data_IF_583089583940
#
_entry.id   IF_583089583940
#
_cell.length_a   1.000
_cell.length_b   1.000
_cell.length_c   1.000
_cell.angle_alpha   90.00
_cell.angle_beta   90.00
_cell.angle_gamma   90.00
#
_symmetry.space_group_name_H-M   'P 1'
#
loop_
_entity.id
_entity.type
_entity.pdbx_description
1 polymer ?
#
# COMPACT_ATOMS: atom_id res chain seq x y z
N UNK A 1 -3.06 -0.14 19.69
CA UNK A 1 -2.80 -2.02 19.26
C UNK A 1 -1.28 -1.63 18.93
N UNK A 2 -1.14 -3.47 19.45
CA UNK A 2 0.49 -3.86 19.18
C UNK A 2 0.60 -4.14 17.98
N UNK A 3 1.41 -3.24 17.19
CA UNK A 3 2.02 -3.16 15.88
C UNK A 3 3.19 -4.05 15.59
N UNK A 4 3.59 -5.24 16.90
CA UNK A 4 4.88 -6.13 17.08
C UNK A 4 4.83 -6.96 15.72
N UNK A 5 3.88 -7.33 15.04
CA UNK A 5 3.97 -8.33 13.69
C UNK A 5 4.18 -7.16 12.65
N UNK A 6 4.52 -6.46 12.78
CA UNK A 6 4.74 -4.88 11.86
C UNK A 6 6.24 -4.57 12.12
N UNK A 7 6.37 -4.45 12.93
CA UNK A 7 7.81 -3.65 13.27
C UNK A 7 9.44 -4.59 13.49
N UNK A 8 9.13 -6.09 12.55
CA UNK A 8 9.99 -6.40 12.47
C UNK A 8 10.40 -6.44 10.95
N UNK A 9 9.75 -5.60 10.51
CA UNK A 9 9.56 -5.18 8.58
C UNK A 9 10.90 -4.50 8.48
N UNK A 10 12.25 -4.59 9.22
CA UNK A 10 13.00 -2.96 8.46
C UNK A 10 14.04 -3.59 7.58
N UNK A 11 13.70 -5.17 7.14
CA UNK A 11 14.75 -5.66 5.92
C UNK A 11 13.86 -6.72 5.47
N UNK A 12 13.30 -7.09 5.32
CA UNK A 12 12.21 -8.34 4.66
C UNK A 12 11.29 -7.99 3.93
N UNK A 13 11.46 -8.16 2.32
CA UNK A 13 10.73 -8.20 1.55
C UNK A 13 9.27 -8.15 1.64
N UNK A 14 8.08 -7.19 1.89
CA UNK A 14 7.00 -7.45 2.07
C UNK A 14 6.55 -8.81 2.03
N UNK A 15 6.35 -10.16 2.56
CA UNK A 15 5.91 -11.75 2.31
C UNK A 15 4.67 -11.69 1.23
N UNK A 16 4.84 -12.15 -0.08
CA UNK A 16 3.55 -12.41 -0.57
C UNK A 16 2.49 -13.14 0.14
N UNK A 17 3.21 -13.92 1.04
CA UNK A 17 2.02 -14.53 1.82
C UNK A 17 0.86 -13.68 2.83
N UNK A 18 1.39 -12.69 3.28
CA UNK A 18 0.98 -12.10 4.55
C UNK A 18 0.03 -11.29 3.75
N UNK A 19 -0.02 -10.77 2.41
CA UNK A 19 -1.02 -10.21 1.96
C UNK A 19 -2.27 -11.07 0.78
N UNK A 20 -2.43 -12.16 1.32
CA UNK A 20 -3.56 -12.80 0.21
C UNK A 20 -4.46 -12.91 0.40
N UNK A 21 -5.87 -12.84 -0.44
CA UNK A 21 -7.21 -12.70 0.07
C UNK A 21 -7.51 -13.36 1.65
N UNK A 22 -7.10 -14.59 2.01
CA UNK A 22 -8.00 -14.96 3.30
C UNK A 22 -7.17 -14.42 4.44
N UNK A 23 -6.16 -13.74 4.28
CA UNK A 23 -5.31 -13.00 5.52
C UNK A 23 -6.21 -11.37 5.55
N UNK A 24 -6.21 -10.83 4.28
CA UNK A 24 -6.92 -9.55 4.25
C UNK A 24 -8.70 -9.56 4.90
N UNK A 25 -9.23 -10.50 4.82
CA UNK A 25 -10.52 -10.61 5.51
C UNK A 25 -10.41 -11.50 6.85
N UNK A 26 -9.39 -12.16 7.38
CA UNK A 26 -9.08 -12.30 8.67
C UNK A 26 -8.82 -11.20 9.19
N UNK A 27 -7.32 -10.15 8.81
CA UNK A 27 -7.16 -9.11 9.28
C UNK A 27 -8.55 -7.71 9.54
N UNK A 28 -9.69 -7.60 8.41
CA UNK A 28 -10.86 -7.29 8.67
C UNK A 28 -11.67 -7.32 9.87
N UNK A 29 -11.53 -9.15 9.80
CA UNK A 29 -12.40 -9.76 10.98
C UNK A 29 -12.22 -9.30 12.19
N UNK A 30 -10.71 -9.35 12.13
CA UNK A 30 -10.20 -8.62 13.71
C UNK A 30 -10.26 -7.54 13.82
N UNK A 31 -10.28 -6.50 12.72
CA UNK A 31 -10.21 -5.18 13.07
C UNK A 31 -12.21 -4.54 13.16
N UNK A 32 -12.75 -4.90 12.81
CA UNK A 32 -14.02 -4.66 12.20
C UNK A 32 -14.94 -5.58 13.48
N UNK A 33 -14.44 -7.01 14.15
CA UNK A 33 -14.97 -7.97 14.76
C UNK A 33 -16.26 -7.76 14.53
N UNK A 34 -17.42 -7.53 15.35
CA UNK A 34 -18.84 -7.95 14.85
C UNK A 34 -19.70 -6.99 14.33
N UNK A 35 -19.03 -5.68 14.04
CA UNK A 35 -19.64 -4.52 13.36
C UNK A 35 -18.29 -4.70 11.94
N UNK A 36 -19.42 -5.25 11.45
CA UNK A 36 -18.92 -4.69 9.18
C UNK A 36 -19.13 -3.29 8.92
N UNK A 37 -20.51 -3.22 9.52
CA UNK A 37 -20.90 -1.76 9.30
C UNK A 37 -20.14 -0.34 9.41
N UNK A 38 -18.98 -0.77 10.54
CA UNK A 38 -18.12 0.41 10.86
C UNK A 38 -16.94 0.54 9.78
N UNK A 39 -17.24 1.99 9.53
CA UNK A 39 -16.43 2.93 8.76
C UNK A 39 -15.00 2.40 9.02
N UNK A 40 -13.87 1.59 8.42
CA UNK A 40 -12.66 1.10 8.82
C UNK A 40 -11.90 1.39 7.72
N UNK A 41 -11.78 2.36 7.04
CA UNK A 41 -10.72 2.88 5.88
C UNK A 41 -9.34 2.22 5.55
N UNK A 42 -8.71 1.47 6.89
CA UNK A 42 -7.72 1.09 6.48
C UNK A 42 -7.57 -0.05 5.82
N UNK A 43 -8.95 -0.88 5.95
CA UNK A 43 -9.33 -2.26 4.93
C UNK A 43 -9.06 -1.87 3.46
N UNK A 44 -9.31 -0.59 2.92
CA UNK A 44 -8.83 -0.31 1.86
C UNK A 44 -7.20 -0.48 1.46
N UNK A 45 -6.69 -0.18 2.63
CA UNK A 45 -5.32 -0.08 2.31
C UNK A 45 -4.63 -1.42 1.99
N UNK A 46 -4.79 -2.63 3.00
CA UNK A 46 -5.13 -3.90 3.02
C UNK A 46 -5.13 -4.65 1.64
N UNK A 47 -5.96 -3.93 1.25
CA UNK A 47 -6.56 -4.41 -0.80
C UNK A 47 -5.99 -3.75 -1.31
N UNK A 48 -5.24 -3.05 -1.27
CA UNK A 48 -4.40 -1.68 -1.60
C UNK A 48 -2.89 -2.06 -2.07
N UNK A 49 -3.02 -2.91 -0.74
CA UNK A 49 -1.43 -3.34 -0.79
C UNK A 49 -1.69 -5.07 -1.23
N UNK A 50 -2.53 -5.43 -1.56
CA UNK A 50 -2.66 -6.87 -2.02
C UNK A 50 -2.86 -6.60 -4.16
N UNK A 51 -3.55 -5.83 -4.24
CA UNK A 51 -3.40 -5.34 -5.77
C UNK A 51 -2.00 -5.11 -6.07
N UNK A 52 -1.40 -3.67 -5.33
CA UNK A 52 0.00 -3.35 -6.06
C UNK A 52 0.83 -4.55 -5.82
N UNK A 53 1.09 -5.62 -5.16
CA UNK A 53 2.02 -6.68 -5.18
C UNK A 53 1.41 -7.27 -6.41
N UNK A 54 0.48 -7.69 -6.27
CA UNK A 54 -0.28 -8.73 -8.04
C UNK A 54 0.46 -7.82 -9.00
N UNK A 55 0.13 -6.76 -9.08
CA UNK A 55 0.34 -5.72 -10.59
C UNK A 55 1.70 -5.76 -10.43
N UNK A 56 2.15 -5.41 -9.53
CA UNK A 56 3.87 -5.76 -9.57
C UNK A 56 4.82 -6.40 -10.00
N UNK A 57 4.46 -7.96 -9.42
CA UNK A 57 5.00 -9.53 -9.84
C UNK A 57 4.24 -9.68 -11.86
N UNK A 58 2.72 -8.88 -11.89
CA UNK A 58 2.54 -9.77 -13.52
C UNK A 58 3.45 -8.58 -14.05
N UNK A 59 3.45 -7.57 -13.89
CA UNK A 59 4.44 -6.79 -14.95
C UNK A 59 6.15 -7.33 -14.94
N UNK A 60 6.25 -7.46 -13.64
CA UNK A 60 7.98 -7.99 -13.72
C UNK A 60 7.74 -9.31 -14.65
N UNK A 61 7.24 -10.23 -14.28
CA UNK A 61 7.07 -11.29 -15.20
C UNK A 61 6.85 -11.29 -16.46
N UNK A 62 5.94 -10.75 -17.04
CA UNK A 62 5.60 -9.80 -18.34
C UNK A 62 6.43 -9.31 -19.31
N UNK A 63 7.29 -8.34 -18.36
CA UNK A 63 8.52 -7.18 -18.81
C UNK A 63 9.46 -8.53 -19.10
N UNK A 64 10.21 -9.22 -18.34
CA UNK A 64 10.90 -9.96 -17.88
C UNK A 64 12.59 -9.27 -18.50
N UNK A 65 13.31 -9.55 -19.91
CA UNK A 65 14.37 -9.33 -19.82
C UNK A 65 14.46 -8.40 -21.23
N UNK A 66 13.43 -7.91 -21.80
CA UNK A 66 12.52 -7.26 -22.99
C UNK A 66 11.79 -5.72 -22.16
N UNK A 67 12.09 -5.71 -21.00
CA UNK A 67 11.35 -4.23 -20.68
C UNK A 67 12.09 -3.07 -21.45
N UNK A 68 11.70 -1.91 -21.58
CA UNK A 68 12.17 -0.65 -22.44
C UNK A 68 12.06 0.11 -21.11
N UNK A 69 13.16 1.28 -21.36
CA UNK A 69 13.53 2.17 -19.83
C UNK A 69 12.09 2.40 -19.27
N UNK A 70 10.90 3.36 -20.67
CA UNK A 70 9.71 3.02 -19.93
C UNK A 70 9.05 2.31 -18.92
N UNK A 71 9.21 0.84 -19.43
CA UNK A 71 8.83 -0.22 -18.34
C UNK A 71 9.56 -0.29 -16.99
N UNK A 72 10.50 -0.29 -16.98
CA UNK A 72 11.81 -0.08 -15.96
C UNK A 72 10.97 0.96 -14.82
N UNK A 73 11.31 2.11 -15.52
CA UNK A 73 10.76 3.48 -14.76
C UNK A 73 9.11 3.18 -14.26
N UNK A 74 8.52 2.78 -14.73
CA UNK A 74 7.19 2.04 -14.28
C UNK A 74 7.35 1.04 -12.74
N UNK A 75 8.29 -0.23 -13.18
CA UNK A 75 8.12 -1.19 -12.25
C UNK A 75 8.61 -0.68 -10.57
N UNK A 76 9.66 0.50 -11.27
CA UNK A 76 10.46 1.24 -10.39
C UNK A 76 9.01 1.89 -9.30
N UNK A 77 8.63 2.30 -10.05
CA UNK A 77 7.42 3.39 -9.09
C UNK A 77 6.58 2.89 -8.49
N UNK A 78 5.91 1.53 -9.37
CA UNK A 78 5.22 0.94 -8.52
C UNK A 78 6.04 -0.61 -7.36
N UNK A 79 7.03 -0.18 -7.17
CA UNK A 79 7.82 -0.73 -6.30
C UNK A 79 7.83 0.11 -5.25
N UNK A 80 8.13 1.17 -5.41
CA UNK A 80 7.90 2.33 -4.30
C UNK A 80 6.89 2.63 -3.44
N UNK A 81 5.83 2.18 -4.62
CA UNK A 81 4.46 2.56 -4.06
C UNK A 81 3.91 1.39 -3.64
N UNK A 82 4.35 -0.04 -3.99
CA UNK A 82 3.79 -1.10 -2.61
C UNK A 82 4.86 -1.05 -1.30
N UNK A 83 6.36 -0.86 -1.65
CA UNK A 83 6.65 -0.40 -0.43
C UNK A 83 6.30 0.42 0.94
N UNK A 84 5.80 1.40 0.41
CA UNK A 84 5.00 2.51 1.24
C UNK A 84 3.73 2.61 1.18
N UNK A 85 2.43 1.98 1.27
CA UNK A 85 1.37 1.60 0.50
C UNK A 85 1.38 1.55 2.32
N UNK A 86 1.71 0.68 3.37
CA UNK A 86 1.22 0.46 4.65
C UNK A 86 1.55 1.40 5.33
N UNK A 87 2.18 2.81 4.65
CA UNK A 87 2.02 3.63 5.92
C UNK A 87 1.27 4.34 5.91
N UNK A 88 0.11 4.16 4.97
CA UNK A 88 -1.25 5.41 5.15
C UNK A 88 -2.69 4.97 5.96
N UNK A 89 -3.08 5.90 6.04
CA UNK A 89 -4.21 5.44 6.82
C UNK A 89 -5.61 4.99 6.50
N UNK A 90 -5.73 5.46 5.09
CA UNK A 90 -6.61 5.30 4.05
C UNK A 90 -6.29 5.57 2.77
N UNK A 91 -7.28 4.92 1.55
CA UNK A 91 -6.60 4.87 0.57
C UNK A 91 -6.97 6.63 -0.22
N UNK A 92 -7.65 7.36 0.41
CA UNK A 92 -7.67 8.86 0.33
C UNK A 92 -6.33 9.76 0.80
N UNK A 93 -5.89 8.68 1.63
CA UNK A 93 -4.39 9.56 2.60
C UNK A 93 -3.47 9.35 1.36
N UNK A 94 -3.32 7.89 0.67
CA UNK A 94 -2.77 7.60 -0.18
C UNK A 94 -2.19 8.24 -1.04
N UNK A 95 -3.69 8.55 -2.06
CA UNK A 95 -3.62 9.24 -3.26
C UNK A 95 -3.64 10.63 -2.74
N UNK A 96 -3.56 11.30 -2.19
CA UNK A 96 -3.32 12.62 -1.59
C UNK A 96 -1.77 12.57 -1.95
N UNK A 97 -1.19 12.10 -1.18
CA UNK A 97 0.45 11.81 -0.92
C UNK A 97 1.05 11.44 -2.25
N UNK A 98 1.01 10.59 -2.95
CA UNK A 98 1.07 9.90 -3.90
C UNK A 98 1.28 10.00 -5.25
N UNK A 99 -0.15 10.41 -5.55
CA UNK A 99 -1.02 11.08 -6.66
C UNK A 99 -1.31 12.40 -7.25
N UNK A 100 -1.75 13.10 -6.08
CA UNK A 100 -2.04 14.43 -6.20
C UNK A 100 -1.03 15.71 -5.34
N UNK A 101 -0.06 15.26 -4.61
CA UNK A 101 1.22 16.02 -4.51
C UNK A 101 0.47 17.41 -4.08
N UNK A 102 -0.75 17.07 -2.91
CA UNK A 102 -0.87 18.06 -2.13
C UNK A 102 0.23 18.61 -1.10
N UNK A 103 0.94 19.29 -2.07
CA UNK A 103 1.62 20.28 -1.06
C UNK A 103 1.24 21.33 -0.08
N UNK A 104 1.51 20.75 1.44
CA UNK A 104 0.83 21.54 2.70
C UNK A 104 2.00 22.69 2.40
N UNK A 105 1.67 23.45 1.06
CA UNK A 105 2.00 25.52 1.24
C UNK A 105 0.83 26.20 2.08
N UNK A 106 1.17 25.32 3.47
CA UNK A 106 0.27 26.66 4.29
C UNK A 106 1.58 27.87 4.46
N UNK A 107 1.16 28.48 3.35
CA UNK A 107 1.88 29.86 4.03
C UNK A 107 1.30 30.69 4.99
N UNK A 108 1.94 29.91 6.12
CA UNK A 108 1.38 30.61 7.33
C UNK A 108 2.47 31.52 7.82
N UNK A 109 1.85 32.93 6.88
CA UNK A 109 2.66 34.25 7.05
C UNK A 109 1.58 35.35 6.73
N UNK A 110 0.71 35.52 7.02
CA UNK A 110 -0.14 36.60 6.90
C UNK A 110 -1.00 37.23 8.78
N UNK A 111 0.11 37.45 9.87
CA UNK A 111 -0.19 37.57 10.95
C UNK A 111 0.34 39.75 10.36
#
# INVERSE_FOLDING_TARGET
>A
MNLAYLTNIEDEEADPTLMNHNNIYSMMKEELREDFNAFKPITNIWWLTHILYNVHNVMKDQLGQRASDVDRIALYALQRLKDNVLHYTSAMDFLRAEVFEVSDTTDSTAL
#
